data_IF_496519496072
#
_entry.id   IF_496519496072
#
_cell.length_a   1.000
_cell.length_b   1.000
_cell.length_c   1.000
_cell.angle_alpha   90.00
_cell.angle_beta   90.00
_cell.angle_gamma   90.00
#
_symmetry.space_group_name_H-M   'P 1'
#
loop_
_entity.id
_entity.type
_entity.pdbx_description
1 polymer ?
#
# COMPACT_ATOMS: atom_id res chain seq x y z
N UNK A 1 -28.62 -6.03 -32.88
CA UNK A 1 -29.70 -7.70 -33.06
C UNK A 1 -28.56 -8.28 -34.22
N UNK A 2 -27.61 -9.17 -34.18
CA UNK A 2 -27.05 -10.03 -35.10
C UNK A 2 -27.41 -11.42 -35.01
N UNK A 3 -28.42 -12.10 -35.68
CA UNK A 3 -29.00 -13.36 -35.46
C UNK A 3 -27.78 -14.41 -36.37
N UNK A 4 -26.86 -15.32 -35.67
CA UNK A 4 -26.72 -16.70 -36.10
C UNK A 4 -28.06 -17.75 -35.68
N UNK A 5 -27.85 -18.20 -36.74
CA UNK A 5 -29.45 -19.41 -36.67
C UNK A 5 -28.13 -20.54 -36.76
N UNK A 6 -27.84 -21.64 -36.34
CA UNK A 6 -27.52 -22.69 -36.34
C UNK A 6 -28.60 -23.39 -36.15
N UNK A 7 -29.10 -24.40 -36.46
CA UNK A 7 -30.39 -25.33 -37.18
C UNK A 7 -29.92 -27.16 -36.10
N UNK A 8 -30.20 -27.10 -35.15
CA UNK A 8 -30.50 -28.39 -34.04
C UNK A 8 -29.81 -28.08 -33.16
N UNK A 9 -29.56 -27.45 -32.27
CA UNK A 9 -29.45 -27.12 -30.83
C UNK A 9 -30.25 -26.07 -30.33
N UNK A 10 -31.08 -26.36 -29.01
CA UNK A 10 -31.48 -24.72 -28.27
C UNK A 10 -30.27 -23.91 -28.27
N UNK A 11 -29.48 -23.43 -28.82
CA UNK A 11 -28.75 -22.67 -28.11
C UNK A 11 -29.05 -21.08 -28.01
N UNK A 12 -29.32 -19.97 -26.88
CA UNK A 12 -29.33 -18.90 -26.70
C UNK A 12 -28.15 -18.25 -26.32
N UNK A 13 -27.38 -17.59 -27.13
CA UNK A 13 -26.27 -16.74 -26.65
C UNK A 13 -27.05 -15.40 -26.00
N UNK A 14 -27.08 -14.88 -24.55
CA UNK A 14 -27.61 -13.76 -24.65
C UNK A 14 -25.97 -12.46 -24.48
N UNK A 15 -25.92 -11.53 -25.25
CA UNK A 15 -24.46 -10.82 -25.22
C UNK A 15 -25.53 -9.42 -24.34
N UNK A 16 -25.02 -9.12 -23.10
CA UNK A 16 -25.18 -7.81 -22.30
C UNK A 16 -24.57 -6.53 -23.03
N UNK A 17 -24.75 -5.58 -23.18
CA UNK A 17 -23.58 -4.19 -23.62
C UNK A 17 -23.83 -3.26 -22.57
N UNK A 18 -23.20 -2.83 -21.63
CA UNK A 18 -23.44 -1.67 -21.16
C UNK A 18 -23.05 -0.60 -21.80
N UNK A 19 -23.22 0.43 -21.83
CA UNK A 19 -23.89 1.79 -22.81
C UNK A 19 -22.26 2.76 -22.71
N UNK A 20 -21.48 2.64 -21.92
CA UNK A 20 -19.97 3.06 -21.77
C UNK A 20 -19.30 2.57 -20.84
N UNK A 21 -18.46 1.22 -21.37
CA UNK A 21 -17.28 0.72 -20.83
C UNK A 21 -17.30 -0.77 -22.00
N UNK A 22 -16.02 -0.45 -22.31
CA UNK A 22 -15.64 -1.69 -23.56
C UNK A 22 -15.38 -3.33 -23.09
N UNK A 23 -16.20 -3.80 -22.20
CA UNK A 23 -15.92 -4.81 -21.40
C UNK A 23 -17.47 -6.02 -21.69
N UNK A 24 -17.04 -6.74 -22.40
CA UNK A 24 -18.34 -8.21 -23.08
C UNK A 24 -18.88 -9.42 -21.83
N UNK A 25 -19.64 -8.77 -21.33
CA UNK A 25 -19.65 -10.40 -20.80
C UNK A 25 -20.58 -11.67 -21.75
N UNK A 26 -20.02 -12.65 -22.10
CA UNK A 26 -20.15 -13.56 -22.40
C UNK A 26 -20.80 -15.08 -21.73
N UNK A 27 -22.69 -14.98 -21.44
CA UNK A 27 -22.61 -16.19 -20.80
C UNK A 27 -23.27 -17.12 -22.36
N UNK A 28 -22.38 -18.19 -21.81
CA UNK A 28 -22.51 -19.69 -22.92
C UNK A 28 -23.18 -20.63 -22.23
N UNK A 29 -24.78 -20.82 -22.31
CA UNK A 29 -25.34 -21.88 -21.87
C UNK A 29 -25.45 -22.81 -23.12
N UNK A 30 -24.89 -24.29 -22.52
CA UNK A 30 -25.24 -25.29 -22.68
C UNK A 30 -26.88 -25.54 -21.97
N UNK A 31 -27.88 -25.85 -23.10
CA UNK A 31 -28.40 -26.93 -22.40
C UNK A 31 -28.82 -28.23 -23.72
N UNK A 32 -27.89 -28.99 -22.73
CA UNK A 32 -28.00 -30.76 -22.99
C UNK A 32 -29.19 -31.02 -21.89
N UNK A 33 -29.65 -32.02 -22.14
CA UNK A 33 -30.88 -32.36 -20.99
C UNK A 33 -30.21 -32.78 -19.65
N UNK A 34 -30.70 -31.86 -18.94
CA UNK A 34 -30.72 -31.61 -17.31
C UNK A 34 -29.02 -30.93 -16.91
N UNK A 35 -28.35 -30.77 -17.81
CA UNK A 35 -27.11 -29.80 -17.48
C UNK A 35 -27.20 -28.31 -17.53
N UNK A 36 -26.48 -27.18 -16.94
CA UNK A 36 -26.09 -26.22 -17.04
C UNK A 36 -24.49 -25.55 -16.88
N UNK A 37 -23.73 -25.68 -17.85
CA UNK A 37 -22.51 -25.26 -17.71
C UNK A 37 -22.65 -23.59 -18.08
N UNK A 38 -22.10 -22.92 -17.07
CA UNK A 38 -21.70 -21.53 -16.91
C UNK A 38 -20.32 -21.37 -17.09
N UNK A 39 -19.28 -20.29 -18.07
CA UNK A 39 -18.32 -20.73 -18.26
C UNK A 39 -17.96 -18.58 -17.95
N UNK A 40 -17.53 -18.60 -16.79
CA UNK A 40 -17.34 -17.04 -16.24
C UNK A 40 -15.82 -17.01 -16.62
N UNK A 41 -15.39 -15.66 -17.28
CA UNK A 41 -14.11 -15.03 -17.27
C UNK A 41 -13.74 -14.43 -15.94
N UNK A 42 -12.57 -15.19 -15.31
CA UNK A 42 -11.94 -14.99 -14.34
C UNK A 42 -12.03 -13.21 -13.33
N UNK A 43 -12.27 -12.50 -14.17
CA UNK A 43 -12.35 -10.96 -14.01
C UNK A 43 -13.11 -10.52 -12.81
N UNK A 44 -14.37 -11.53 -13.22
CA UNK A 44 -15.70 -11.16 -12.10
C UNK A 44 -16.18 -12.09 -11.81
N UNK A 45 -15.48 -12.46 -10.38
CA UNK A 45 -16.43 -13.35 -8.96
C UNK A 45 -15.70 -13.47 -8.20
N UNK A 46 -16.38 -13.52 -6.91
CA UNK A 46 -17.30 -14.22 -6.42
C UNK A 46 -18.46 -13.28 -5.92
N UNK A 47 -20.13 -13.21 -6.45
CA UNK A 47 -20.21 -14.48 -5.90
C UNK A 47 -22.01 -14.08 -6.66
N UNK A 48 -22.91 -15.58 -6.76
CA UNK A 48 -24.05 -15.33 -7.36
C UNK A 48 -25.17 -16.06 -6.24
N UNK A 49 -26.36 -15.29 -5.95
CA UNK A 49 -27.32 -15.92 -5.70
C UNK A 49 -28.42 -16.91 -6.71
N UNK A 50 -28.43 -17.71 -6.23
CA UNK A 50 -29.55 -18.98 -6.62
C UNK A 50 -30.92 -18.98 -6.12
N UNK A 51 -31.68 -18.93 -6.28
CA UNK A 51 -33.19 -18.29 -5.78
C UNK A 51 -33.76 -19.92 -6.68
N UNK A 52 -34.36 -20.63 -5.92
CA UNK A 52 -35.14 -21.89 -6.38
C UNK A 52 -36.86 -21.72 -6.07
N UNK A 53 -37.69 -22.29 -7.30
CA UNK A 53 -38.86 -21.82 -6.74
C UNK A 53 -39.42 -23.35 -6.61
N UNK A 54 -39.96 -23.70 -5.45
CA UNK A 54 -40.41 -24.64 -5.23
C UNK A 54 -40.07 -25.53 -3.73
N UNK A 55 -38.90 -25.09 -3.46
CA UNK A 55 -38.88 -25.26 -1.72
C UNK A 55 -38.56 -24.51 -0.71
N UNK A 56 -39.26 -24.92 0.27
CA UNK A 56 -39.88 -23.78 1.66
C UNK A 56 -38.22 -22.19 1.89
N UNK A 57 -39.20 -21.25 1.98
CA UNK A 57 -39.03 -19.65 2.55
C UNK A 57 -37.34 -19.67 2.54
N UNK A 58 -36.68 -20.60 3.03
CA UNK A 58 -35.13 -20.22 2.87
C UNK A 58 -33.84 -20.20 1.68
N UNK A 59 -33.83 -18.89 1.70
CA UNK A 59 -32.79 -18.61 0.85
C UNK A 59 -31.22 -19.17 1.48
N UNK A 60 -30.30 -19.85 1.17
CA UNK A 60 -29.49 -20.89 1.42
C UNK A 60 -28.77 -19.78 0.28
N UNK A 61 -27.48 -19.28 0.97
CA UNK A 61 -26.05 -18.59 0.82
C UNK A 61 -25.06 -19.61 1.00
N UNK A 62 -24.56 -19.91 -0.55
CA UNK A 62 -23.76 -21.10 -0.89
C UNK A 62 -21.98 -20.05 -1.38
N UNK A 63 -21.24 -20.31 -0.45
CA UNK A 63 -20.01 -19.58 -1.38
C UNK A 63 -19.31 -20.56 -1.53
N UNK A 64 -19.51 -20.08 -3.50
CA UNK A 64 -19.20 -21.14 -4.26
C UNK A 64 -16.89 -21.05 -4.47
N UNK A 65 -16.98 -21.25 -3.73
CA UNK A 65 -15.05 -22.52 -3.97
C UNK A 65 -15.37 -23.49 -4.43
N UNK A 66 -14.50 -22.85 -5.47
CA UNK A 66 -14.30 -24.26 -6.71
C UNK A 66 -13.31 -24.96 -6.25
N UNK A 67 -13.90 -25.59 -5.22
CA UNK A 67 -13.60 -27.64 -4.70
C UNK A 67 -15.29 -27.75 -5.55
N UNK A 68 -15.04 -28.71 -6.57
CA UNK A 68 -15.71 -29.64 -7.19
C UNK A 68 -16.47 -30.17 -6.39
N UNK A 69 -17.49 -29.62 -6.01
CA UNK A 69 -18.63 -30.09 -5.67
C UNK A 69 -18.92 -30.99 -6.68
N UNK A 70 -19.47 -32.17 -6.08
CA UNK A 70 -19.83 -33.75 -6.10
C UNK A 70 -21.39 -33.51 -5.65
N UNK A 71 -21.98 -32.32 -5.91
CA UNK A 71 -23.88 -32.29 -5.80
C UNK A 71 -24.44 -33.60 -6.13
N UNK A 72 -24.97 -34.17 -5.41
CA UNK A 72 -25.86 -35.16 -5.32
C UNK A 72 -27.05 -34.83 -5.81
N UNK A 73 -28.08 -35.31 -7.05
CA UNK A 73 -28.74 -35.43 -7.70
C UNK A 73 -29.80 -33.88 -6.87
N UNK A 74 -30.31 -32.87 -7.63
CA UNK A 74 -31.18 -31.90 -7.01
C UNK A 74 -31.71 -31.96 -8.17
N UNK A 75 -33.39 -32.80 -8.47
CA UNK A 75 -34.25 -32.78 -9.32
C UNK A 75 -35.09 -31.47 -9.55
N UNK A 76 -35.15 -30.63 -10.03
CA UNK A 76 -36.17 -29.56 -9.71
C UNK A 76 -36.87 -29.52 -11.27
N UNK A 77 -37.55 -29.19 -11.20
CA UNK A 77 -38.58 -28.91 -13.00
C UNK A 77 -38.85 -27.33 -12.95
N UNK A 78 -38.64 -26.49 -12.12
CA UNK A 78 -39.40 -24.99 -12.15
C UNK A 78 -37.83 -24.30 -13.28
N UNK A 79 -38.40 -23.09 -13.29
CA UNK A 79 -37.72 -22.28 -14.46
C UNK A 79 -36.53 -21.61 -13.34
N UNK A 80 -35.30 -21.43 -13.54
CA UNK A 80 -34.27 -20.57 -12.26
C UNK A 80 -34.57 -19.01 -12.88
N UNK A 81 -34.16 -18.32 -11.83
CA UNK A 81 -34.43 -16.44 -12.04
C UNK A 81 -32.87 -16.39 -11.49
N UNK A 82 -31.72 -15.91 -12.61
CA UNK A 82 -30.59 -15.37 -12.05
C UNK A 82 -30.74 -13.67 -11.54
N UNK A 83 -30.44 -13.44 -10.68
CA UNK A 83 -30.70 -11.95 -10.30
C UNK A 83 -29.55 -11.22 -9.89
N UNK A 84 -28.71 -10.78 -10.76
CA UNK A 84 -27.08 -9.53 -10.84
C UNK A 84 -27.54 -8.99 -9.58
N UNK A 85 -26.72 -8.92 -7.88
CA UNK A 85 -26.27 -7.54 -7.08
C UNK A 85 -27.02 -6.86 -8.05
N UNK A 86 -27.42 -5.62 -7.23
CA UNK A 86 -27.00 -4.13 -7.65
C UNK A 86 -25.48 -3.72 -7.31
N UNK A 87 -24.48 -2.84 -7.66
CA UNK A 87 -23.10 -2.35 -7.26
C UNK A 87 -23.16 -2.55 -5.76
N UNK A 88 -24.27 -1.53 -5.05
CA UNK A 88 -24.00 -1.55 -3.51
C UNK A 88 -24.72 -2.05 -2.75
N UNK A 89 -25.16 -3.65 -3.70
CA UNK A 89 -25.06 -4.75 -2.15
C UNK A 89 -24.16 -5.35 -2.66
N UNK A 90 -23.30 -5.59 -3.60
CA UNK A 90 -22.02 -6.09 -3.86
C UNK A 90 -21.48 -5.65 -2.94
N UNK A 91 -20.98 -4.27 -2.70
CA UNK A 91 -19.90 -3.67 -2.05
C UNK A 91 -20.13 -3.74 -0.33
N UNK A 92 -21.41 -3.81 -0.17
CA UNK A 92 -21.95 -4.00 1.29
C UNK A 92 -21.78 -5.60 2.18
N UNK A 93 -22.07 -6.63 0.92
CA UNK A 93 -21.11 -7.69 1.24
C UNK A 93 -19.72 -7.93 1.29
N UNK A 94 -19.04 -7.39 0.66
CA UNK A 94 -17.35 -7.11 0.67
C UNK A 94 -17.13 -6.95 1.59
N UNK A 95 -17.94 -5.87 2.32
CA UNK A 95 -17.14 -5.06 3.64
C UNK A 95 -17.91 -5.91 4.55
N UNK A 96 -18.71 -6.59 4.60
CA UNK A 96 -19.40 -7.86 5.29
C UNK A 96 -18.30 -8.91 5.53
N UNK A 97 -17.70 -8.99 4.85
CA UNK A 97 -16.68 -10.75 4.36
C UNK A 97 -15.34 -9.57 5.18
N UNK A 98 -14.74 -8.91 4.67
CA UNK A 98 -13.68 -8.03 5.32
C UNK A 98 -13.91 -7.65 6.98
N UNK A 99 -14.75 -7.55 7.19
CA UNK A 99 -15.46 -7.33 8.93
C UNK A 99 -15.42 -8.60 9.41
N UNK A 100 -15.42 -9.79 8.50
CA UNK A 100 -15.42 -11.43 9.28
C UNK A 100 -14.16 -11.37 9.24
N UNK A 101 -13.18 -11.14 7.93
CA UNK A 101 -11.33 -11.55 8.17
C UNK A 101 -10.93 -10.85 8.64
N UNK A 102 -10.85 -9.28 8.82
CA UNK A 102 -9.82 -8.30 9.24
C UNK A 102 -10.94 -7.28 10.34
N UNK A 103 -11.24 -8.21 11.90
CA UNK A 103 -11.16 -7.41 12.45
C UNK A 103 -10.28 -6.98 13.72
N UNK A 104 -10.18 -5.62 14.64
CA UNK A 104 -9.34 -5.44 15.20
C UNK A 104 -9.16 -6.37 16.13
N UNK A 105 -9.97 -7.27 16.29
CA UNK A 105 -9.47 -8.23 17.86
C UNK A 105 -8.92 -9.84 17.14
N UNK A 106 -9.85 -9.85 15.92
CA UNK A 106 -8.40 -10.99 15.24
C UNK A 106 -7.03 -10.18 15.55
N UNK A 107 -6.53 -9.17 14.75
CA UNK A 107 -5.56 -8.47 14.36
C UNK A 107 -4.96 -8.60 15.86
N UNK A 108 -5.68 -8.46 17.28
CA UNK A 108 -4.94 -8.37 18.77
C UNK A 108 -4.72 -9.77 19.01
N UNK A 109 -5.39 -10.92 19.01
CA UNK A 109 -4.96 -12.27 18.98
C UNK A 109 -3.50 -12.54 18.32
N UNK A 110 -2.94 -11.71 17.25
CA UNK A 110 -2.12 -12.04 16.57
C UNK A 110 -0.54 -11.63 17.06
N UNK A 111 0.41 -12.42 17.92
CA UNK A 111 1.31 -12.13 18.24
C UNK A 111 2.77 -12.57 17.91
N UNK A 112 2.78 -12.40 16.65
CA UNK A 112 4.09 -12.02 15.77
C UNK A 112 4.08 -11.30 14.62
N UNK A 113 4.90 -10.91 14.12
CA UNK A 113 5.33 -9.87 13.21
C UNK A 113 4.87 -10.35 11.93
N UNK A 114 4.25 -9.46 11.37
CA UNK A 114 3.78 -9.63 9.73
C UNK A 114 4.08 -9.41 8.85
N UNK A 115 6.02 -9.86 8.72
CA UNK A 115 7.08 -9.46 8.01
C UNK A 115 7.12 -10.70 7.91
N UNK A 116 8.18 -11.29 8.10
CA UNK A 116 9.16 -12.63 8.42
C UNK A 116 9.60 -13.47 9.53
N UNK A 117 10.33 -14.55 9.47
CA UNK A 117 10.85 -15.15 10.66
C UNK A 117 11.85 -14.27 11.18
N UNK A 118 12.48 -13.74 10.26
CA UNK A 118 13.91 -12.39 10.65
C UNK A 118 12.75 -11.74 11.98
N UNK A 119 12.08 -10.69 11.42
CA UNK A 119 11.55 -9.76 11.99
C UNK A 119 10.94 -10.17 13.38
N UNK A 120 10.31 -11.76 13.17
CA UNK A 120 9.51 -12.27 14.23
C UNK A 120 10.35 -12.34 15.46
N UNK A 121 11.95 -13.07 15.31
CA UNK A 121 13.08 -13.32 15.99
C UNK A 121 13.42 -12.12 16.98
N UNK A 122 13.25 -10.87 16.03
CA UNK A 122 13.54 -9.69 17.07
C UNK A 122 12.29 -9.24 18.15
N UNK A 123 11.49 -9.69 18.25
CA UNK A 123 10.35 -9.29 19.12
C UNK A 123 9.78 -8.05 18.89
N UNK A 124 8.70 -7.99 20.09
CA UNK A 124 8.28 -6.84 20.13
C UNK A 124 8.85 -5.17 20.06
N UNK A 125 8.12 -4.51 19.81
CA UNK A 125 8.89 -2.75 20.10
C UNK A 125 9.92 -2.59 19.24
N UNK A 126 9.97 -3.04 17.77
CA UNK A 126 10.59 -2.49 16.35
C UNK A 126 10.45 -1.17 16.10
N UNK A 127 11.32 -0.60 15.62
CA UNK A 127 11.58 0.60 15.25
C UNK A 127 11.54 0.59 13.72
N UNK A 128 10.54 0.74 12.70
CA UNK A 128 10.63 0.25 10.96
C UNK A 128 10.95 1.26 9.52
N UNK A 129 11.91 0.88 8.70
CA UNK A 129 12.08 2.07 8.20
C UNK A 129 11.14 0.95 7.02
N UNK A 130 9.95 1.06 6.43
CA UNK A 130 9.46 0.40 5.36
C UNK A 130 9.62 0.69 4.25
N UNK A 131 10.50 0.00 3.05
CA UNK A 131 10.25 0.08 1.67
C UNK A 131 9.22 -0.43 0.80
N UNK A 132 8.86 -0.52 0.04
CA UNK A 132 8.14 -1.31 -1.36
C UNK A 132 8.91 -1.41 -2.31
N UNK A 133 9.67 -2.53 -2.73
CA UNK A 133 10.06 -3.48 -4.01
C UNK A 133 8.94 -3.75 -5.28
N UNK A 134 8.35 -3.47 -5.66
CA UNK A 134 7.64 -4.34 -6.37
C UNK A 134 7.60 -4.17 -8.27
N UNK A 135 7.40 -4.73 -8.89
CA UNK A 135 7.31 -4.72 -10.64
C UNK A 135 8.35 -5.39 -10.66
N UNK A 136 9.07 -6.20 -10.38
CA UNK A 136 9.75 -7.33 -10.53
C UNK A 136 9.46 -8.27 -11.29
N UNK A 137 8.34 -8.27 -11.55
CA UNK A 137 7.22 -9.71 -12.51
C UNK A 137 6.23 -9.09 -13.28
N UNK A 138 5.88 -7.80 -13.93
CA UNK A 138 4.92 -7.26 -14.31
C UNK A 138 5.19 -6.40 -15.73
N UNK A 139 4.99 -6.53 -16.59
CA UNK A 139 5.47 -6.32 -18.20
C UNK A 139 6.48 -4.97 -17.97
N UNK A 140 7.49 -5.50 -16.97
CA UNK A 140 8.81 -4.39 -16.96
C UNK A 140 9.96 -5.26 -16.91
N UNK A 141 10.48 -6.19 -17.17
CA UNK A 141 11.48 -7.39 -17.27
C UNK A 141 12.66 -6.48 -17.42
N UNK A 142 12.39 -5.41 -18.42
CA UNK A 142 13.53 -4.42 -19.00
C UNK A 142 13.77 -3.14 -17.98
N UNK A 143 12.80 -2.77 -17.55
CA UNK A 143 12.48 -1.25 -16.52
C UNK A 143 13.83 -1.58 -15.51
N UNK A 144 15.07 -0.79 -16.00
CA UNK A 144 16.23 -0.64 -14.98
C UNK A 144 15.83 -0.02 -14.06
N UNK A 145 14.65 0.60 -13.67
CA UNK A 145 14.43 1.44 -12.37
C UNK A 145 14.37 0.19 -11.40
N UNK A 146 14.06 -0.74 -11.39
CA UNK A 146 13.30 -2.17 -10.69
C UNK A 146 14.49 -2.65 -10.84
N UNK A 147 15.88 -2.92 -11.17
CA UNK A 147 16.94 -4.21 -11.26
C UNK A 147 17.88 -3.79 -10.26
N UNK A 148 17.76 -5.38 -9.88
CA UNK A 148 18.63 -5.65 -8.71
C UNK A 148 19.53 -5.07 -8.71
N UNK A 149 20.35 -5.20 -9.60
CA UNK A 149 22.41 -5.02 -9.81
C UNK A 149 22.52 -3.47 -9.77
N UNK A 150 21.41 -2.87 -10.83
CA UNK A 150 21.97 -1.12 -11.02
C UNK A 150 20.70 -0.06 -10.27
N UNK A 151 20.17 -0.56 -9.72
CA UNK A 151 19.08 -0.02 -8.44
C UNK A 151 19.06 -0.63 -6.85
N UNK A 152 18.31 -1.91 -6.89
CA UNK A 152 17.66 -2.43 -5.46
C UNK A 152 19.29 -2.34 -4.54
N UNK A 153 20.05 -3.24 -5.26
CA UNK A 153 21.42 -3.14 -4.46
C UNK A 153 21.99 -2.55 -4.45
N UNK A 154 22.19 -1.02 -4.99
CA UNK A 154 22.95 0.44 -5.35
C UNK A 154 22.23 1.24 -4.32
N UNK A 155 21.36 1.23 -4.12
CA UNK A 155 20.70 1.98 -3.09
C UNK A 155 20.26 1.40 -1.70
N UNK A 156 20.03 0.32 -1.82
CA UNK A 156 19.73 -0.65 -0.30
C UNK A 156 21.18 -0.54 0.27
N UNK A 157 22.69 -1.13 -0.22
CA UNK A 157 23.47 -1.10 0.46
C UNK A 157 24.24 0.63 1.33
N UNK A 158 24.29 1.88 0.39
CA UNK A 158 24.53 3.20 1.58
C UNK A 158 23.24 3.26 2.53
N UNK A 159 21.57 3.05 2.04
CA UNK A 159 21.01 2.96 2.76
C UNK A 159 21.34 2.19 4.38
N UNK A 160 20.87 0.98 4.14
CA UNK A 160 21.49 0.20 5.01
C UNK A 160 22.99 0.96 6.43
N UNK A 161 23.62 1.13 5.68
CA UNK A 161 24.82 1.83 6.09
C UNK A 161 24.94 2.94 7.08
N UNK A 162 23.71 4.20 5.95
CA UNK A 162 23.05 5.39 6.89
C UNK A 162 22.55 5.16 8.12
N UNK A 163 21.33 4.18 8.09
CA UNK A 163 20.81 3.51 8.91
C UNK A 163 21.08 3.03 10.20
N UNK A 164 22.56 2.55 10.04
CA UNK A 164 23.29 1.86 11.21
C UNK A 164 23.40 2.90 12.09
N UNK A 165 24.18 3.98 11.06
CA UNK A 165 24.91 5.05 11.03
C UNK A 165 24.04 6.27 12.45
N UNK A 166 22.82 6.79 11.42
CA UNK A 166 22.28 7.45 12.21
C UNK A 166 20.80 7.22 13.10
N UNK A 167 20.52 6.02 12.38
CA UNK A 167 19.27 5.46 13.48
C UNK A 167 19.41 3.71 13.81
N UNK A 168 20.87 3.84 13.89
CA UNK A 168 20.99 1.93 14.99
C UNK A 168 20.29 1.46 15.82
N UNK A 169 18.87 2.20 16.34
CA UNK A 169 17.22 1.11 16.55
C UNK A 169 16.64 0.86 15.70
N UNK A 170 16.72 1.50 14.37
CA UNK A 170 15.65 0.98 13.48
C UNK A 170 15.74 0.17 12.18
N UNK A 171 14.79 -1.35 12.14
CA UNK A 171 15.26 -1.84 11.17
C UNK A 171 14.86 -1.32 9.75
N UNK A 172 15.22 -1.34 8.53
CA UNK A 172 14.80 -1.74 7.48
C UNK A 172 13.84 -3.04 7.05
N UNK A 173 12.67 -2.46 6.54
CA UNK A 173 12.20 -4.09 6.57
C UNK A 173 11.21 -3.81 4.60
N UNK A 174 11.95 -4.12 3.98
CA UNK A 174 11.50 -4.70 2.15
C UNK A 174 10.32 -5.12 1.98
N UNK A 175 9.54 -4.33 1.36
CA UNK A 175 7.83 -5.52 1.48
C UNK A 175 8.58 -5.87 -0.16
N UNK A 176 8.89 -6.96 -0.81
CA UNK A 176 9.45 -7.33 -1.82
C UNK A 176 8.32 -8.46 -2.83
N UNK A 177 8.17 -7.91 -4.22
CA UNK A 177 7.69 -9.53 -5.26
C UNK A 177 8.91 -9.94 -5.33
N UNK A 178 9.60 -11.16 -5.15
CA UNK A 178 10.76 -11.70 -5.58
C UNK A 178 10.58 -12.12 -7.17
N UNK A 179 9.43 -12.05 -7.45
CA UNK A 179 9.81 -12.43 -8.78
C UNK A 179 10.84 -11.87 -9.85
N UNK A 180 11.48 -12.58 -10.87
CA UNK A 180 12.30 -12.41 -11.49
C UNK A 180 13.82 -11.72 -10.72
N UNK A 181 13.72 -12.15 -9.91
CA UNK A 181 15.15 -12.16 -8.57
C UNK A 181 16.12 -13.45 -8.85
N UNK A 182 17.20 -13.73 -9.16
CA UNK A 182 17.91 -14.53 -8.86
C UNK A 182 18.51 -15.21 -7.17
N UNK A 183 18.76 -16.22 -7.14
CA UNK A 183 18.97 -16.62 -5.40
C UNK A 183 20.55 -16.07 -5.05
N UNK A 184 21.07 -16.11 -5.90
CA UNK A 184 22.21 -15.33 -5.68
C UNK A 184 21.63 -13.80 -4.83
N UNK A 185 21.04 -12.64 -5.21
CA UNK A 185 20.11 -11.76 -4.96
C UNK A 185 19.65 -11.64 -3.81
N UNK A 186 18.69 -12.96 -3.84
CA UNK A 186 18.27 -12.70 -2.24
C UNK A 186 18.90 -13.50 -1.53
N UNK A 187 20.13 -14.24 -1.38
CA UNK A 187 20.97 -14.49 -0.24
C UNK A 187 21.82 -13.46 -0.23
N UNK A 188 22.37 -12.77 -1.38
CA UNK A 188 23.09 -11.50 -0.80
C UNK A 188 22.46 -10.20 0.39
N UNK A 189 21.08 -10.37 0.35
CA UNK A 189 19.87 -9.62 1.57
C UNK A 189 20.04 -10.17 2.52
N UNK A 190 20.84 -11.51 3.11
CA UNK A 190 20.50 -11.85 4.25
C UNK A 190 21.93 -11.27 4.47
N UNK A 191 22.93 -10.59 4.39
CA UNK A 191 24.30 -10.07 4.77
C UNK A 191 23.79 -8.84 5.46
N UNK A 192 22.32 -8.46 5.79
CA UNK A 192 22.12 -6.93 6.10
C UNK A 192 21.84 -7.51 7.55
N UNK A 193 22.20 -7.10 8.81
CA UNK A 193 21.93 -6.93 10.35
C UNK A 193 20.73 -6.43 10.00
N UNK A 194 20.53 -5.21 9.68
CA UNK A 194 19.32 -4.10 9.94
C UNK A 194 18.72 -4.08 8.63
N UNK A 195 18.19 -5.08 8.07
CA UNK A 195 17.37 -5.33 6.89
C UNK A 195 16.58 -6.70 7.34
N UNK A 196 15.11 -6.51 7.57
CA UNK A 196 14.31 -7.60 7.29
C UNK A 196 13.43 -7.51 5.84
N UNK A 197 13.05 -9.30 5.40
CA UNK A 197 12.51 -8.95 4.26
C UNK A 197 11.12 -9.41 4.10
N UNK A 198 10.29 -9.13 3.62
CA UNK A 198 8.86 -9.27 3.85
C UNK A 198 8.33 -9.66 2.34
N UNK A 199 8.00 -11.16 2.56
CA UNK A 199 7.43 -11.75 0.93
C UNK A 199 6.14 -11.39 0.53
N UNK A 200 5.49 -10.39 -0.08
CA UNK A 200 4.34 -9.64 -0.36
C UNK A 200 3.30 -11.31 -0.89
N UNK A 201 3.55 -12.08 -0.88
CA UNK A 201 3.04 -13.70 -1.86
C UNK A 201 2.88 -14.16 -0.54
N UNK A 202 3.87 -13.73 1.12
CA UNK A 202 3.45 -14.82 1.71
C UNK A 202 3.59 -14.02 2.99
N UNK A 203 2.90 -12.96 3.09
CA UNK A 203 2.62 -11.69 4.36
C UNK A 203 1.64 -12.66 5.68
N UNK A 204 2.56 -12.38 6.64
CA UNK A 204 1.64 -13.32 7.66
C UNK A 204 0.44 -12.77 8.26
N UNK A 205 -0.81 -13.56 8.53
CA UNK A 205 -2.06 -12.97 8.49
C UNK A 205 -2.85 -13.09 7.34
N UNK A 206 -2.22 -12.38 6.15
CA UNK A 206 -2.74 -11.90 4.84
C UNK A 206 -2.30 -12.88 3.69
N UNK A 207 -1.48 -13.66 3.56
CA UNK A 207 -1.00 -14.75 2.60
C UNK A 207 -1.26 -13.73 1.41
N UNK A 208 -1.51 -14.32 0.40
CA UNK A 208 -0.58 -14.33 -1.14
C UNK A 208 -2.08 -12.79 -1.23
N UNK A 209 -3.14 -12.77 -0.41
CA UNK A 209 -4.18 -12.16 -1.34
C UNK A 209 -3.96 -10.51 -1.24
N UNK A 210 -3.17 -9.97 -0.61
CA UNK A 210 -2.59 -8.46 -0.79
C UNK A 210 -1.82 -7.90 -2.00
N UNK A 211 -1.06 -9.26 -2.34
CA UNK A 211 -0.68 -8.80 -3.92
C UNK A 211 -1.09 -8.91 -4.93
N UNK A 212 -2.78 -9.96 -4.47
CA UNK A 212 -3.72 -9.42 -5.98
C UNK A 212 -4.28 -7.94 -5.99
N UNK A 213 -4.37 -7.21 -5.15
CA UNK A 213 -5.11 -5.94 -5.34
C UNK A 213 -4.42 -4.67 -4.50
N UNK A 214 -3.67 -4.84 -3.54
CA UNK A 214 -2.82 -3.83 -2.91
C UNK A 214 -1.74 -3.06 -3.90
N UNK A 215 -1.77 -1.97 -4.58
CA UNK A 215 -0.56 -1.13 -5.26
C UNK A 215 0.70 -1.38 -4.65
N UNK A 216 1.27 -1.89 -5.38
CA UNK A 216 2.84 -2.10 -4.84
C UNK A 216 3.69 -0.79 -4.25
N UNK A 217 3.49 0.19 -3.79
CA UNK A 217 4.04 1.43 -3.57
C UNK A 217 3.34 1.62 -1.99
N UNK A 218 1.92 0.67 -1.77
CA UNK A 218 1.55 1.06 -0.55
C UNK A 218 1.57 -0.51 0.34
N UNK A 219 1.94 -1.50 -0.15
CA UNK A 219 2.99 -2.81 1.13
C UNK A 219 3.94 -1.84 2.05
N UNK A 220 4.88 -0.77 1.32
CA UNK A 220 4.91 -0.14 2.64
C UNK A 220 4.68 0.57 3.82
N UNK A 221 3.42 0.44 3.62
CA UNK A 221 2.23 0.99 4.85
C UNK A 221 1.87 -0.13 6.20
N UNK A 222 1.81 -1.64 5.50
CA UNK A 222 1.09 -2.61 6.02
C UNK A 222 2.26 -2.89 7.83
N UNK A 223 3.45 -2.27 8.34
CA UNK A 223 3.84 -1.78 9.34
C UNK A 223 2.53 -1.77 10.41
N UNK A 224 1.82 -0.67 9.92
CA UNK A 224 0.75 -0.04 10.82
C UNK A 224 -0.34 -1.04 11.27
N UNK A 225 -0.43 -2.27 10.71
CA UNK A 225 -1.03 -2.96 11.11
C UNK A 225 0.54 -4.25 11.55
N UNK A 226 1.18 -3.82 12.25
CA UNK A 226 2.67 -4.78 12.86
C UNK A 226 2.17 -4.99 13.81
N UNK A 227 1.76 -6.04 15.04
CA UNK A 227 1.81 -6.44 16.79
C UNK A 227 3.11 -5.71 17.46
N UNK A 228 3.86 -6.36 16.52
CA UNK A 228 5.47 -5.99 16.83
C UNK A 228 6.25 -4.96 16.50
N UNK A 229 5.42 -3.83 15.54
CA UNK A 229 6.17 -2.51 15.18
C UNK A 229 5.56 -1.33 16.15
N UNK A 230 6.36 -0.55 16.97
CA UNK A 230 5.79 0.22 17.84
C UNK A 230 5.82 1.99 17.35
N UNK A 231 7.07 1.97 15.68
CA UNK A 231 6.95 3.42 14.85
C UNK A 231 7.14 2.37 13.74
N UNK A 232 7.03 3.37 12.76
CA UNK A 232 7.29 3.37 11.43
C UNK A 232 7.75 4.12 10.64
N UNK A 233 8.55 4.54 9.57
CA UNK A 233 8.42 5.15 8.84
C UNK A 233 8.17 4.87 7.20
N UNK A 234 7.45 5.02 6.49
CA UNK A 234 7.46 5.34 4.77
C UNK A 234 8.76 5.78 4.00
N UNK A 235 9.15 4.51 3.34
CA UNK A 235 10.42 5.53 2.74
C UNK A 235 10.32 4.83 1.35
N UNK A 236 10.86 5.52 0.41
CA UNK A 236 11.72 5.46 -0.94
C UNK A 236 12.74 5.01 -0.87
N UNK A 237 12.99 4.19 -1.69
CA UNK A 237 14.28 3.08 -1.66
C UNK A 237 16.02 3.97 -1.89
N UNK A 238 15.40 4.87 -3.08
CA UNK A 238 16.38 5.69 -3.33
C UNK A 238 16.76 7.21 -2.93
N UNK A 239 16.33 7.28 -1.54
CA UNK A 239 16.14 8.10 -0.39
C UNK A 239 17.45 8.65 0.35
N UNK A 240 18.51 9.28 0.46
CA UNK A 240 19.58 8.83 1.57
C UNK A 240 18.54 9.43 3.16
N UNK A 241 19.33 9.24 4.30
CA UNK A 241 18.67 9.46 5.56
C UNK A 241 20.10 10.21 5.84
N UNK A 242 18.73 11.55 5.96
CA UNK A 242 20.22 13.00 6.99
C UNK A 242 19.74 12.73 8.20
N UNK A 243 20.77 13.82 8.54
CA UNK A 243 20.63 13.90 9.80
C UNK A 243 19.99 15.44 10.18
N UNK A 244 19.58 16.08 9.44
CA UNK A 244 18.46 16.57 8.97
C UNK A 244 16.92 16.12 9.48
N UNK A 245 16.44 15.02 9.09
CA UNK A 245 15.78 13.85 9.22
C UNK A 245 15.58 13.66 10.39
N UNK A 246 17.05 12.95 10.68
CA UNK A 246 16.63 12.14 12.58
C UNK A 246 16.46 12.86 13.32
N UNK A 247 16.86 14.08 13.69
CA UNK A 247 16.73 15.50 14.51
C UNK A 247 15.03 15.21 14.37
N UNK A 248 14.56 15.42 13.45
CA UNK A 248 12.80 15.29 13.34
C UNK A 248 12.28 14.16 13.98
N UNK A 249 12.79 12.93 13.60
CA UNK A 249 12.23 12.04 14.23
C UNK A 249 12.86 11.63 15.86
N UNK A 250 14.01 11.73 15.96
CA UNK A 250 14.43 11.88 17.28
C UNK A 250 13.17 12.93 18.32
N UNK A 251 12.82 14.26 17.86
CA UNK A 251 11.58 15.09 18.57
C UNK A 251 10.28 13.84 18.21
N UNK A 252 10.16 13.32 17.04
CA UNK A 252 9.03 12.64 17.14
C UNK A 252 8.99 11.28 18.35
N UNK A 253 9.80 10.80 18.18
CA UNK A 253 10.00 9.90 19.63
C UNK A 253 9.97 10.26 20.98
N UNK A 254 10.33 11.55 21.04
CA UNK A 254 10.65 12.19 22.71
C UNK A 254 9.24 12.23 23.36
N UNK A 255 9.39 11.93 24.58
CA UNK A 255 8.15 12.25 25.53
C UNK A 255 7.35 13.86 24.99
N UNK A 256 8.09 14.56 24.58
CA UNK A 256 7.41 15.61 24.50
C UNK A 256 6.34 15.48 23.36
N UNK A 257 6.86 14.97 22.61
CA UNK A 257 5.51 14.27 21.35
C UNK A 257 5.58 13.23 21.43
N UNK A 258 4.89 12.85 22.60
CA UNK A 258 4.24 11.47 23.12
C UNK A 258 2.63 11.34 22.36
N UNK A 259 1.91 12.87 21.71
CA UNK A 259 0.54 12.57 21.78
C UNK A 259 0.69 12.20 20.24
N UNK A 260 1.60 12.91 19.30
CA UNK A 260 1.68 13.02 18.18
C UNK A 260 1.89 11.37 17.08
N UNK A 261 0.56 11.12 16.91
CA UNK A 261 1.16 9.63 16.36
C UNK A 261 1.25 9.48 15.13
N UNK A 262 1.64 10.17 14.34
CA UNK A 262 2.24 10.71 13.34
C UNK A 262 3.05 11.61 12.96
N UNK A 263 3.99 10.97 12.29
CA UNK A 263 4.92 12.09 11.88
C UNK A 263 5.37 12.51 10.28
N UNK A 264 5.36 13.81 9.72
CA UNK A 264 4.78 14.24 8.72
C UNK A 264 6.17 15.38 7.87
N UNK A 265 6.90 15.09 6.82
CA UNK A 265 7.93 15.77 6.35
C UNK A 265 8.21 16.50 4.97
N UNK A 266 7.89 17.28 4.84
CA UNK A 266 7.73 18.43 3.99
C UNK A 266 8.50 19.12 3.42
N UNK A 267 10.41 18.44 2.89
CA UNK A 267 11.49 19.46 2.58
C UNK A 267 11.93 20.47 1.84
N UNK A 268 11.13 20.09 0.40
CA UNK A 268 10.96 20.74 -0.75
C UNK A 268 10.05 21.59 -1.31
N UNK A 269 10.16 22.52 -1.98
CA UNK A 269 9.00 23.09 -2.96
C UNK A 269 7.85 22.31 -3.71
N UNK A 270 8.66 21.00 -4.02
CA UNK A 270 7.60 20.45 -4.25
C UNK A 270 6.81 19.10 -4.19
N UNK A 271 7.23 19.25 -2.38
CA UNK A 271 6.88 18.97 -1.50
C UNK A 271 5.28 19.46 -1.12
N UNK A 272 4.31 19.93 -1.88
CA UNK A 272 3.39 20.73 -2.12
C UNK A 272 1.73 19.51 -1.78
N UNK A 273 1.94 18.50 -1.04
CA UNK A 273 1.01 17.81 -0.93
C UNK A 273 0.79 17.25 0.44
N UNK A 274 -0.62 17.00 0.91
CA UNK A 274 -0.38 16.49 2.49
C UNK A 274 0.61 15.54 3.17
N UNK A 275 0.78 14.68 2.24
CA UNK A 275 2.08 13.50 2.79
C UNK A 275 2.20 12.96 1.32
N UNK A 276 3.58 12.89 2.01
CA UNK A 276 4.10 12.37 0.72
C UNK A 276 3.96 10.95 0.97
N UNK A 277 4.36 10.03 -0.16
CA UNK A 277 4.74 8.60 -0.13
C UNK A 277 6.02 7.96 0.65
N UNK A 278 7.08 8.69 0.48
CA UNK A 278 7.95 8.40 1.00
C UNK A 278 8.51 9.17 2.33
N UNK A 279 7.90 9.82 2.97
CA UNK A 279 8.42 10.99 4.23
C UNK A 279 7.25 11.20 4.87
N UNK A 280 6.69 9.91 5.71
CA UNK A 280 5.81 10.01 7.04
C UNK A 280 6.35 9.01 7.65
N UNK A 281 5.61 8.75 8.82
CA UNK A 281 5.67 7.96 9.73
C UNK A 281 4.29 7.00 10.70
N UNK A 282 4.04 6.47 11.06
CA UNK A 282 3.25 6.61 12.35
C UNK A 282 3.77 5.49 13.57
N UNK A 283 3.28 5.83 14.63
CA UNK A 283 3.52 5.41 15.65
C UNK A 283 2.36 4.30 16.58
N UNK A 284 2.30 3.16 15.73
CA UNK A 284 1.44 1.98 16.33
C UNK A 284 1.22 1.88 17.59
N UNK A 285 2.36 1.91 18.87
CA UNK A 285 2.61 2.23 20.14
C UNK A 285 1.78 2.92 20.58
N UNK A 286 1.32 4.22 20.08
CA UNK A 286 0.65 4.93 20.74
C UNK A 286 -1.14 5.11 20.55
N UNK A 287 -1.27 4.70 19.33
CA UNK A 287 -2.54 4.74 18.88
C UNK A 287 -3.00 3.18 17.73
N UNK A 288 -2.70 2.12 18.11
CA UNK A 288 -2.90 1.17 17.33
C UNK A 288 -4.42 0.86 17.19
N UNK A 289 -5.60 1.02 17.56
CA UNK A 289 -6.59 1.22 17.71
C UNK A 289 -7.28 1.88 16.66
N UNK A 290 -6.68 2.96 16.66
CA UNK A 290 -7.29 4.18 16.00
C UNK A 290 -6.46 4.03 13.99
N UNK A 291 -4.76 3.77 14.22
CA UNK A 291 -4.17 3.61 13.31
C UNK A 291 -5.25 2.40 12.32
N UNK A 292 -5.30 1.29 12.68
CA UNK A 292 -5.88 -0.26 12.12
C UNK A 292 -7.16 0.36 11.67
N UNK A 293 -8.32 1.24 12.07
CA UNK A 293 -9.33 1.75 11.29
C UNK A 293 -8.98 2.34 10.77
N UNK A 294 -8.03 3.71 10.96
CA UNK A 294 -7.35 4.49 9.45
C UNK A 294 -7.04 4.02 8.27
N UNK A 295 -6.72 3.06 8.47
CA UNK A 295 -5.37 2.25 7.50
C UNK A 295 -6.52 1.13 6.73
N UNK A 296 -7.17 0.78 7.35
CA UNK A 296 -8.07 -0.70 7.25
C UNK A 296 -8.87 -0.73 5.86
N UNK A 297 -8.98 0.96 4.95
CA UNK A 297 -9.59 0.95 3.37
C UNK A 297 -8.54 0.14 2.96
N UNK A 298 -7.21 0.20 3.01
CA UNK A 298 -6.24 -0.46 2.34
C UNK A 298 -6.18 -1.93 2.22
N UNK A 299 -7.03 -2.91 2.77
CA UNK A 299 -7.39 -4.32 2.99
C UNK A 299 -8.66 -4.44 2.33
N UNK A 300 -9.27 -3.38 1.77
CA UNK A 300 -10.43 -3.54 1.27
C UNK A 300 -10.44 -3.26 -0.75
N UNK A 301 -10.67 -4.70 -1.43
CA UNK A 301 -10.17 -4.78 -2.52
C UNK A 301 -10.85 -3.91 -3.16
N UNK A 302 -12.06 -3.27 -3.43
CA UNK A 302 -12.87 -2.42 -4.17
C UNK A 302 -12.46 -0.95 -3.83
N UNK A 303 -11.71 -0.53 -2.37
CA UNK A 303 -11.06 0.53 -2.15
C UNK A 303 -9.77 0.82 -2.89
N UNK A 304 -8.83 -0.27 -2.46
CA UNK A 304 -7.34 -0.53 -2.52
C UNK A 304 -6.94 0.22 -3.81
N UNK A 305 -7.87 -0.98 -5.00
CA UNK A 305 -7.67 -1.05 -6.85
C UNK A 305 -7.53 0.30 -7.38
N UNK A 306 -8.06 1.69 -6.47
CA UNK A 306 -8.56 2.72 -6.84
C UNK A 306 -7.34 3.35 -7.04
N UNK A 307 -6.14 3.25 -6.34
CA UNK A 307 -5.06 4.00 -5.87
C UNK A 307 -3.88 3.18 -6.94
N UNK A 308 -3.91 3.07 -8.02
CA UNK A 308 -2.50 2.74 -8.88
C UNK A 308 -1.56 3.82 -9.23
N UNK A 309 -0.42 3.81 -10.01
CA UNK A 309 0.43 4.50 -10.32
C UNK A 309 0.86 5.30 -9.06
N UNK A 310 0.77 6.75 -9.35
CA UNK A 310 0.61 7.93 -7.99
C UNK A 310 0.13 7.29 -6.55
N UNK A 311 -1.21 6.47 -6.80
CA UNK A 311 -2.26 6.32 -5.81
C UNK A 311 -1.83 5.73 -4.39
N UNK A 312 -0.45 5.71 -3.87
CA UNK A 312 -0.33 5.59 -2.61
C UNK A 312 -0.23 7.40 -2.05
N UNK A 313 0.22 8.70 -2.75
CA UNK A 313 -0.49 9.81 -2.32
C UNK A 313 -1.77 10.20 -2.13
N UNK A 314 -2.28 9.65 -3.42
CA UNK A 314 -3.24 10.11 -3.26
C UNK A 314 -4.22 9.31 -2.02
N UNK A 315 -3.65 7.80 -1.69
CA UNK A 315 -4.85 7.49 -0.76
C UNK A 315 -4.61 8.36 0.61
N UNK A 316 -3.41 8.41 0.97
CA UNK A 316 -2.35 9.43 2.17
C UNK A 316 -3.20 10.33 1.95
N UNK A 317 -4.15 11.10 0.58
CA UNK A 317 -4.44 12.71 0.78
C UNK A 317 -5.40 12.78 1.19
N UNK A 318 -6.55 11.38 0.48
CA UNK A 318 -7.99 11.59 0.12
C UNK A 318 -8.42 10.86 1.85
N UNK A 319 -8.08 9.44 2.18
CA UNK A 319 -8.41 8.85 3.59
C UNK A 319 -7.82 8.86 4.75
N UNK A 320 -6.13 9.41 4.48
CA UNK A 320 -5.60 9.03 5.98
C UNK A 320 -5.69 11.00 6.69
N UNK A 321 -5.34 11.66 5.65
CA UNK A 321 -4.91 12.89 5.71
C UNK A 321 -5.98 13.67 7.05
N UNK A 322 -7.31 14.09 6.36
CA UNK A 322 -8.04 14.79 7.25
C UNK A 322 -8.51 13.92 9.02
N UNK A 323 -7.92 12.43 8.51
CA UNK A 323 -7.70 11.68 10.14
C UNK A 323 -7.07 12.14 11.19
N UNK A 324 -5.68 12.14 10.29
CA UNK A 324 -4.16 12.34 10.94
C UNK A 324 -3.61 13.51 11.05
N UNK A 325 -4.27 14.73 10.46
CA UNK A 325 -3.46 15.99 10.72
C UNK A 325 -3.74 16.57 12.13
N UNK A 326 -4.73 16.64 12.97
CA UNK A 326 -4.52 17.01 14.40
C UNK A 326 -3.79 16.41 15.17
N UNK A 327 -3.45 14.96 14.72
CA UNK A 327 -2.31 14.35 16.03
C UNK A 327 -0.75 13.74 15.17
N UNK A 328 -0.92 14.85 13.94
CA UNK A 328 0.59 14.59 13.65
C UNK A 328 1.49 15.54 14.06
N UNK A 329 2.96 15.32 14.06
CA UNK A 329 3.94 16.23 14.27
C UNK A 329 4.70 16.37 12.58
N UNK A 330 4.24 17.83 12.45
CA UNK A 330 4.48 17.73 10.97
C UNK A 330 5.36 19.50 10.88
N UNK A 331 6.42 18.40 9.90
CA UNK A 331 8.09 19.63 9.49
C UNK A 331 7.39 19.84 8.06
N UNK A 332 7.88 21.03 8.12
CA UNK A 332 7.79 21.79 6.59
C UNK A 332 8.01 23.26 6.11
N UNK A 333 9.30 22.99 4.86
CA UNK A 333 10.02 24.30 4.30
C UNK A 333 9.00 24.93 3.83
N UNK A 334 8.12 24.90 3.37
CA UNK A 334 8.01 25.09 2.00
C UNK A 334 6.20 25.61 1.59
N UNK A 335 5.39 24.75 2.21
CA UNK A 335 4.21 24.90 1.83
C UNK A 335 3.52 24.99 3.53
N UNK A 336 3.78 25.36 4.92
CA UNK A 336 3.75 25.26 5.93
C UNK A 336 2.31 25.91 5.85
N UNK A 337 1.89 27.01 5.03
CA UNK A 337 0.79 28.23 4.95
C UNK A 337 -0.42 27.37 4.59
N UNK A 338 -0.47 26.34 3.69
CA UNK A 338 -0.96 25.23 3.02
C UNK A 338 -1.48 24.47 4.03
N UNK A 339 -0.53 23.22 4.34
CA UNK A 339 -0.91 22.31 4.93
C UNK A 339 -0.88 22.47 6.43
N UNK A 340 -0.51 23.80 7.11
CA UNK A 340 0.52 23.65 8.64
C UNK A 340 1.89 22.82 8.78
N UNK A 341 2.49 22.97 9.77
CA UNK A 341 3.75 22.00 10.36
C UNK A 341 4.87 23.03 10.77
N UNK A 342 5.73 23.07 11.29
CA UNK A 342 6.68 23.92 11.56
C UNK A 342 7.73 23.57 11.09
N UNK A 343 8.81 24.42 11.56
CA UNK A 343 9.95 24.50 10.20
C UNK A 343 10.83 23.41 10.94
N UNK A 344 12.10 22.78 10.20
CA UNK A 344 13.09 22.01 10.82
C UNK A 344 13.98 22.68 11.70
N UNK A 345 14.20 21.91 12.01
CA UNK A 345 15.09 21.66 13.36
C UNK A 345 16.46 22.29 13.15
N UNK A 346 16.90 21.80 12.03
CA UNK A 346 18.51 22.76 11.40
C UNK A 346 18.26 23.41 10.11
N UNK A 347 19.52 24.59 9.63
CA UNK A 347 19.21 24.90 8.67
C UNK A 347 19.99 23.80 7.29
N UNK A 348 19.76 24.19 5.83
CA UNK A 348 19.99 23.53 4.98
C UNK A 348 21.32 24.62 4.61
N UNK A 349 22.23 23.87 4.09
CA UNK A 349 23.32 24.56 3.73
C UNK A 349 23.10 25.47 2.04
N UNK A 350 24.14 26.86 2.27
CA UNK A 350 23.78 27.05 0.95
C UNK A 350 24.63 26.06 -0.41
N UNK A 351 25.72 25.58 0.29
CA UNK A 351 26.49 24.92 -1.01
C UNK A 351 25.57 22.82 -1.17
N UNK A 352 24.34 22.84 -0.35
CA UNK A 352 24.16 21.29 -0.37
C UNK A 352 22.34 21.81 -0.29
N UNK A 353 22.11 22.73 -1.51
CA UNK A 353 20.83 23.36 -1.68
C UNK A 353 19.59 22.00 -2.14
N UNK A 354 20.50 21.13 -3.11
CA UNK A 354 19.88 19.75 -3.52
C UNK A 354 19.95 18.99 -2.33
N UNK A 355 19.97 19.21 -1.12
CA UNK A 355 20.06 18.28 -0.01
C UNK A 355 18.90 18.35 0.83
N UNK A 356 17.78 17.35 0.55
CA UNK A 356 16.05 17.55 1.25
C UNK A 356 15.57 16.58 1.52
N UNK A 357 15.05 16.17 2.54
CA UNK A 357 14.55 14.87 2.73
C UNK A 357 13.84 14.66 1.57
N UNK A 358 14.25 12.77 1.34
CA UNK A 358 13.26 12.12 -0.19
C UNK A 358 13.94 13.19 -1.32
N UNK A 359 14.91 13.13 -1.34
CA UNK A 359 15.83 13.41 -2.65
C UNK A 359 16.45 12.17 -3.39
N UNK A 360 16.28 11.88 -4.54
CA UNK A 360 17.07 10.69 -4.96
C UNK A 360 18.25 10.86 -5.61
N UNK A 361 19.24 9.76 -5.12
CA UNK A 361 20.32 9.52 -4.90
C UNK A 361 21.34 9.54 -6.26
N UNK A 362 21.80 10.14 -6.71
CA UNK A 362 22.67 11.13 -6.10
C UNK A 362 22.31 12.37 -5.78
N UNK A 363 22.25 12.67 -4.34
CA UNK A 363 21.89 14.30 -3.55
C UNK A 363 23.11 14.22 -2.69
N UNK A 364 22.99 15.66 -2.40
CA UNK A 364 23.68 16.53 -1.48
C UNK A 364 24.81 16.76 -1.97
N UNK A 365 25.11 16.18 -3.24
CA UNK A 365 26.59 16.94 -3.75
C UNK A 365 27.39 18.48 -3.76
N UNK A 366 28.56 18.70 -3.24
CA UNK A 366 28.69 19.96 -3.35
C UNK A 366 28.48 20.75 -4.96
N UNK A 367 27.76 21.74 -5.14
CA UNK A 367 27.21 22.26 -6.12
C UNK A 367 28.37 23.63 -6.52
N UNK A 368 29.02 23.21 -6.98
CA UNK A 368 30.25 24.14 -7.44
C UNK A 368 30.18 25.05 -8.55
N UNK A 369 29.11 25.42 -8.89
CA UNK A 369 28.82 26.34 -10.20
C UNK A 369 27.20 26.72 -10.76
N UNK A 370 26.66 28.01 -11.15
CA UNK A 370 26.22 28.76 -11.92
C UNK A 370 24.80 27.74 -12.09
N UNK A 371 24.72 26.68 -12.44
CA UNK A 371 23.37 25.82 -13.12
C UNK A 371 22.61 25.84 -12.26
N UNK A 372 22.54 26.12 -10.69
CA UNK A 372 21.51 26.00 -9.78
C UNK A 372 20.83 27.47 -9.65
N UNK A 373 20.20 27.88 -9.69
CA UNK A 373 19.58 29.10 -9.35
C UNK A 373 19.40 29.74 -7.60
N UNK A 374 20.22 29.57 -6.70
CA UNK A 374 19.71 29.33 -5.57
C UNK A 374 18.10 30.04 -5.10
N UNK A 375 18.04 30.79 -5.73
CA UNK A 375 16.83 32.27 -5.49
C UNK A 375 15.58 30.71 -5.38
N UNK A 376 15.71 29.93 -6.23
CA UNK A 376 14.73 28.87 -6.01
C UNK A 376 14.39 28.08 -4.97
N UNK A 377 15.59 27.85 -4.19
CA UNK A 377 15.60 27.20 -3.06
C UNK A 377 15.08 28.09 -1.86
N UNK A 378 15.01 29.51 -2.05
CA UNK A 378 14.79 30.42 -0.97
C UNK A 378 13.03 29.95 -0.22
N UNK A 379 13.36 29.37 1.17
CA UNK A 379 11.67 29.02 2.17
C UNK A 379 11.24 30.46 2.09
N UNK A 380 10.17 30.43 2.12
CA UNK A 380 9.04 31.35 2.51
C UNK A 380 9.21 31.86 4.00
N UNK A 381 9.28 33.13 4.31
CA UNK A 381 9.70 33.92 5.38
C UNK A 381 8.57 33.35 6.92
N UNK A 382 7.58 33.23 6.36
CA UNK A 382 6.33 32.28 7.11
C UNK A 382 6.80 30.89 7.89
N UNK A 383 7.76 30.11 6.71
CA UNK A 383 7.57 28.75 7.13
C UNK A 383 9.59 28.76 7.56
N UNK A 384 10.27 29.84 8.04
CA UNK A 384 11.03 30.03 9.03
C UNK A 384 11.15 29.73 10.06
N UNK A 385 12.30 29.12 10.91
CA UNK A 385 12.12 29.30 12.52
C UNK A 385 11.73 30.58 12.88
N UNK A 386 10.82 31.14 14.02
CA UNK A 386 10.63 32.21 14.39
C UNK A 386 12.15 33.29 15.18
N UNK A 387 13.09 32.44 15.07
CA UNK A 387 14.03 32.99 15.92
C UNK A 387 15.26 32.95 14.43
N UNK A 388 15.65 32.27 13.87
CA UNK A 388 16.24 32.14 12.64
C UNK A 388 15.65 32.39 10.96
N UNK A 389 14.93 33.73 10.99
CA UNK A 389 14.44 34.65 9.60
C UNK A 389 16.01 34.79 8.87
N UNK A 390 16.37 34.31 9.20
CA UNK A 390 17.94 34.33 8.52
C UNK A 390 18.46 33.55 7.72
N UNK A 391 18.00 32.19 7.87
CA UNK A 391 17.53 30.73 7.71
C UNK A 391 16.53 30.90 6.14
N UNK A 392 17.75 31.35 5.38
CA UNK A 392 16.58 31.64 4.37
C UNK A 392 17.01 30.04 3.15
N UNK A 393 17.49 29.28 3.59
CA UNK A 393 17.00 27.90 3.13
C UNK A 393 17.08 27.06 4.31
N UNK A 394 15.65 26.40 4.32
CA UNK A 394 14.99 25.37 5.00
C UNK A 394 15.08 24.56 3.77
#
# INVERSE_FOLDING_TARGET
>A
MQNFVDKNSNMSIHSYRYPNRRRYLYAICFLFVGYVFVIFRTDILPFLKFKFKGINNEAHYVPVTLKALNVSEVKSTDPFELKLLPPSAMESLHLLEINKTYSYEHFTKWNRSLCSNESDRRGPHQKVISISIYGSTSKYTDNPMFSWDKSILPFLIPLAAEVQTLLPSWIIRLYIDYAGSLKSQRESLSNFSNVDLCDIHNIPLFGSSLSVYLPGKMWRFLPVFDPFVDFFLSRDLDSPVMKRETETIELWESNEERNSIFHIARDHRYHDIPILGGLWGAAPMRARHYLFYTFRPMLVPSIARRYNGSGDQLFLSEIIWAKVKAHSLIFDSYSCKAFGGRPFLSQRLPSTTNCFLGCIRPCCLNITSAAFDAKYFICPKICRPKDHQDWIYC
#
